data_IF_906230055160
#
_entry.id   IF_906230055160
#
_cell.length_a   1.000
_cell.length_b   1.000
_cell.length_c   1.000
_cell.angle_alpha   90.00
_cell.angle_beta   90.00
_cell.angle_gamma   90.00
#
_symmetry.space_group_name_H-M   'P 1'
#
loop_
_entity.id
_entity.type
_entity.pdbx_description
1 polymer ?
2 non-polymer ?
3 non-polymer ?
4 water ?
#
# COMPACT_ATOMS: atom_id res chain seq x y z
N UNK A 1 3.92 17.16 -7.40
CA UNK A 1 5.21 16.54 -7.68
C UNK A 1 5.07 15.20 -8.38
N UNK A 2 6.15 14.74 -8.99
CA UNK A 2 6.25 13.35 -9.40
C UNK A 2 7.15 12.59 -8.44
N UNK A 3 6.60 11.53 -7.85
CA UNK A 3 7.31 10.80 -6.82
C UNK A 3 7.72 9.43 -7.33
N UNK A 4 9.04 9.22 -7.35
CA UNK A 4 9.64 7.99 -7.80
C UNK A 4 9.36 6.88 -6.79
N UNK A 5 9.41 5.63 -7.24
CA UNK A 5 9.18 4.50 -6.35
C UNK A 5 10.42 3.63 -6.18
N UNK A 6 11.58 4.20 -6.47
CA UNK A 6 12.83 3.52 -6.13
C UNK A 6 12.94 3.38 -4.62
N UNK A 7 12.48 4.40 -3.90
CA UNK A 7 12.44 4.37 -2.45
C UNK A 7 10.99 4.40 -1.97
N UNK A 8 10.78 4.12 -0.69
CA UNK A 8 9.47 4.27 -0.08
C UNK A 8 8.98 5.71 -0.23
N UNK A 9 7.72 5.89 -0.64
CA UNK A 9 7.21 7.25 -0.85
C UNK A 9 6.74 7.88 0.45
N UNK A 10 7.69 8.36 1.24
CA UNK A 10 7.40 8.97 2.52
C UNK A 10 7.26 10.47 2.36
N UNK A 11 6.26 11.02 3.04
CA UNK A 11 6.03 12.46 3.05
C UNK A 11 5.77 12.95 4.46
N UNK A 12 5.86 14.26 4.63
CA UNK A 12 5.43 14.90 5.88
C UNK A 12 3.95 15.24 5.81
N UNK A 13 3.23 14.88 6.87
CA UNK A 13 1.84 15.30 7.02
C UNK A 13 1.73 16.20 8.25
N UNK A 14 0.77 17.11 8.20
CA UNK A 14 0.40 17.90 9.35
C UNK A 14 -1.00 17.54 9.80
N UNK A 15 -1.12 17.11 11.05
CA UNK A 15 -2.39 16.62 11.57
C UNK A 15 -2.45 16.84 13.07
N UNK A 16 -3.58 17.35 13.54
CA UNK A 16 -3.77 17.60 14.96
C UNK A 16 -2.68 18.47 15.57
N UNK A 17 -2.15 19.40 14.78
CA UNK A 17 -1.10 20.29 15.24
C UNK A 17 0.27 19.65 15.26
N UNK A 18 0.36 18.41 14.79
CA UNK A 18 1.59 17.64 14.83
C UNK A 18 2.14 17.45 13.42
N UNK A 19 3.47 17.39 13.29
CA UNK A 19 4.11 16.93 12.05
C UNK A 19 4.51 15.46 12.19
N UNK A 20 4.17 14.67 11.19
CA UNK A 20 4.49 13.25 11.19
C UNK A 20 4.89 12.80 9.79
N UNK A 21 5.71 11.76 9.72
CA UNK A 21 6.07 11.16 8.44
C UNK A 21 5.14 10.00 8.16
N UNK A 22 4.74 9.84 6.90
CA UNK A 22 3.80 8.79 6.55
C UNK A 22 4.04 8.31 5.14
N UNK A 23 3.51 7.13 4.86
CA UNK A 23 3.79 6.41 3.62
C UNK A 23 2.58 6.54 2.69
N UNK A 24 2.80 7.04 1.48
CA UNK A 24 1.71 7.15 0.50
C UNK A 24 1.41 5.77 -0.09
N UNK A 25 0.23 5.24 0.20
CA UNK A 25 -0.03 3.83 -0.01
C UNK A 25 -1.28 3.62 -0.87
N UNK A 26 -1.09 3.42 -2.16
CA UNK A 26 -2.19 3.24 -3.11
C UNK A 26 -2.98 1.97 -2.82
N UNK A 27 -2.39 1.06 -2.08
CA UNK A 27 -3.03 -0.23 -1.79
C UNK A 27 -3.88 -0.20 -0.54
N UNK A 28 -3.82 0.90 0.21
CA UNK A 28 -4.52 0.98 1.48
C UNK A 28 -5.88 1.67 1.30
N UNK A 29 -6.94 1.02 1.78
CA UNK A 29 -8.28 1.63 1.74
C UNK A 29 -8.28 2.89 2.61
N UNK A 30 -7.66 2.75 3.78
CA UNK A 30 -7.82 3.68 4.89
C UNK A 30 -6.48 4.32 5.22
N UNK A 31 -6.55 5.45 5.91
CA UNK A 31 -5.39 6.10 6.50
C UNK A 31 -5.26 5.71 7.97
N UNK A 32 -4.10 5.19 8.35
CA UNK A 32 -3.89 4.71 9.72
C UNK A 32 -2.59 5.25 10.27
N UNK A 33 -2.67 5.84 11.46
CA UNK A 33 -1.53 6.45 12.11
C UNK A 33 -1.29 5.83 13.48
N UNK A 34 -0.02 5.84 13.92
CA UNK A 34 0.34 5.40 15.26
C UNK A 34 -0.40 6.22 16.31
N UNK A 35 -0.39 5.73 17.54
CA UNK A 35 -1.18 6.35 18.60
C UNK A 35 -0.92 7.84 18.73
N UNK A 36 -2.02 8.59 18.77
CA UNK A 36 -2.00 10.04 18.91
C UNK A 36 -3.38 10.47 19.34
N UNK A 37 -3.47 11.69 19.87
CA UNK A 37 -4.75 12.26 20.24
C UNK A 37 -5.37 12.99 19.06
N UNK A 38 -6.69 12.81 18.89
CA UNK A 38 -7.46 13.62 17.97
C UNK A 38 -8.76 14.07 18.66
N UNK A 39 -9.29 15.23 18.25
CA UNK A 39 -10.51 15.75 18.85
C UNK A 39 -11.76 15.06 18.30
N UNK A 40 -12.84 15.09 19.07
CA UNK A 40 -14.15 14.72 18.56
C UNK A 40 -14.46 13.26 18.78
N UNK A 41 -15.55 12.82 18.17
CA UNK A 41 -16.10 11.49 18.40
C UNK A 41 -15.27 10.45 17.66
N UNK A 42 -15.28 9.23 18.18
CA UNK A 42 -14.69 8.10 17.46
C UNK A 42 -15.46 6.81 17.71
N UNK A 43 -15.24 5.83 16.85
CA UNK A 43 -15.79 4.49 17.04
C UNK A 43 -14.75 3.45 16.67
N UNK A 44 -14.81 2.26 17.29
CA UNK A 44 -13.76 1.28 17.04
C UNK A 44 -13.92 0.64 15.68
N UNK A 45 -12.82 0.12 15.15
CA UNK A 45 -12.81 -0.54 13.85
C UNK A 45 -11.72 -1.59 13.87
N UNK A 46 -11.96 -2.73 13.21
CA UNK A 46 -10.89 -3.67 12.93
C UNK A 46 -10.46 -3.53 11.49
N UNK A 47 -9.17 -3.39 11.26
CA UNK A 47 -8.63 -3.35 9.92
C UNK A 47 -7.58 -4.41 9.69
N UNK A 48 -7.57 -4.94 8.47
CA UNK A 48 -6.77 -6.09 8.13
C UNK A 48 -5.69 -5.77 7.13
N UNK A 49 -4.57 -6.47 7.25
CA UNK A 49 -3.47 -6.33 6.30
C UNK A 49 -2.72 -7.63 6.31
N UNK A 50 -1.52 -7.64 5.75
CA UNK A 50 -0.66 -8.80 5.89
C UNK A 50 -0.40 -9.04 7.37
N UNK A 51 -0.63 -10.27 7.81
CA UNK A 51 -0.43 -10.65 9.21
C UNK A 51 -1.69 -10.68 10.05
N UNK A 52 -2.79 -10.13 9.53
CA UNK A 52 -4.08 -10.18 10.21
C UNK A 52 -4.60 -8.80 10.56
N UNK A 53 -5.37 -8.71 11.64
CA UNK A 53 -6.13 -7.49 11.93
C UNK A 53 -5.58 -6.78 13.17
N UNK A 54 -5.78 -5.46 13.20
CA UNK A 54 -5.62 -4.70 14.43
C UNK A 54 -6.85 -3.84 14.70
N UNK A 55 -7.04 -3.49 15.97
CA UNK A 55 -8.14 -2.65 16.39
C UNK A 55 -7.67 -1.21 16.45
N UNK A 56 -8.45 -0.33 15.84
CA UNK A 56 -8.10 1.08 15.77
C UNK A 56 -9.32 1.94 16.15
N UNK A 57 -9.07 3.20 16.46
CA UNK A 57 -10.14 4.17 16.65
C UNK A 57 -10.36 4.97 15.38
N UNK A 58 -11.61 5.09 14.95
CA UNK A 58 -11.94 5.81 13.73
C UNK A 58 -12.45 7.20 14.04
N UNK A 59 -11.70 8.21 13.59
CA UNK A 59 -12.10 9.62 13.68
C UNK A 59 -12.47 10.14 12.30
N UNK A 60 -13.63 10.77 12.19
CA UNK A 60 -14.10 11.30 10.91
C UNK A 60 -13.92 12.82 10.81
N UNK A 61 -13.89 13.32 9.58
CA UNK A 61 -13.81 14.76 9.33
C UNK A 61 -12.62 15.38 10.05
N UNK A 62 -11.46 14.78 9.85
CA UNK A 62 -10.21 15.31 10.40
C UNK A 62 -9.42 16.07 9.32
N UNK A 63 -9.06 17.32 9.60
CA UNK A 63 -8.25 18.07 8.64
C UNK A 63 -6.81 17.60 8.65
N UNK A 64 -6.25 17.44 7.45
CA UNK A 64 -4.87 17.00 7.31
C UNK A 64 -4.23 17.76 6.15
N UNK A 65 -2.93 17.98 6.25
CA UNK A 65 -2.18 18.57 5.14
C UNK A 65 -1.05 17.65 4.72
N UNK A 66 -0.98 17.36 3.43
CA UNK A 66 -0.03 16.37 2.89
C UNK A 66 0.74 17.00 1.73
N UNK A 67 2.01 17.28 1.94
CA UNK A 67 2.80 17.99 0.94
C UNK A 67 2.20 19.33 0.57
N UNK A 68 1.67 20.03 1.58
CA UNK A 68 1.10 21.36 1.34
C UNK A 68 -0.27 21.31 0.73
N UNK A 69 -0.80 20.11 0.51
CA UNK A 69 -2.15 19.94 0.02
C UNK A 69 -3.10 19.64 1.17
N UNK A 70 -4.08 20.51 1.37
CA UNK A 70 -5.09 20.34 2.41
C UNK A 70 -6.19 19.38 1.98
N UNK A 71 -6.62 18.55 2.92
CA UNK A 71 -7.74 17.66 2.71
C UNK A 71 -8.41 17.37 4.05
N UNK A 72 -9.59 16.78 3.98
CA UNK A 72 -10.28 16.34 5.18
C UNK A 72 -10.81 14.93 4.97
N UNK A 73 -10.75 14.11 6.02
CA UNK A 73 -11.18 12.74 5.89
C UNK A 73 -11.09 11.94 7.18
N UNK A 74 -11.37 10.65 7.06
CA UNK A 74 -11.35 9.74 8.19
C UNK A 74 -9.90 9.33 8.45
N UNK A 75 -9.50 9.42 9.71
CA UNK A 75 -8.18 8.95 10.13
C UNK A 75 -8.32 7.89 11.21
N UNK A 76 -7.69 6.75 10.98
CA UNK A 76 -7.69 5.67 11.95
C UNK A 76 -6.43 5.76 12.81
N UNK A 77 -6.58 5.50 14.10
CA UNK A 77 -5.46 5.59 15.04
C UNK A 77 -5.35 4.33 15.88
N UNK A 78 -4.14 3.77 15.96
CA UNK A 78 -3.92 2.52 16.68
C UNK A 78 -2.51 1.97 16.47
N UNK A 79 -2.31 0.70 16.81
CA UNK A 79 -0.98 0.09 16.87
C UNK A 79 -0.53 -0.41 15.50
N UNK A 80 -0.57 0.48 14.50
CA UNK A 80 0.07 0.20 13.23
C UNK A 80 1.58 0.35 13.34
N UNK A 81 2.31 -0.61 12.74
CA UNK A 81 3.77 -0.54 12.74
C UNK A 81 4.31 0.71 12.05
N UNK A 82 3.54 1.25 11.12
CA UNK A 82 3.98 2.46 10.42
C UNK A 82 2.81 3.28 9.89
N UNK A 83 3.05 4.59 9.80
CA UNK A 83 2.00 5.53 9.40
C UNK A 83 1.72 5.39 7.91
N UNK A 84 0.45 5.24 7.57
CA UNK A 84 0.05 4.99 6.18
C UNK A 84 -1.02 6.00 5.77
N UNK A 85 -0.78 6.70 4.67
CA UNK A 85 -1.82 7.50 4.01
C UNK A 85 -2.49 6.68 2.92
N UNK A 86 -3.78 6.42 3.10
CA UNK A 86 -4.53 5.56 2.19
C UNK A 86 -5.35 6.33 1.18
N UNK A 87 -6.10 5.58 0.36
CA UNK A 87 -6.77 6.15 -0.80
C UNK A 87 -7.78 7.23 -0.42
N UNK A 88 -8.38 7.09 0.76
CA UNK A 88 -9.42 8.03 1.17
C UNK A 88 -8.89 9.46 1.25
N UNK A 89 -7.59 9.62 1.48
CA UNK A 89 -6.99 10.95 1.44
C UNK A 89 -6.16 11.19 0.18
N UNK A 90 -5.63 10.14 -0.43
CA UNK A 90 -4.86 10.31 -1.65
C UNK A 90 -5.71 10.88 -2.79
N UNK A 91 -6.98 10.51 -2.83
CA UNK A 91 -7.89 11.03 -3.85
C UNK A 91 -8.01 12.55 -3.73
N UNK A 92 -8.02 13.04 -2.49
CA UNK A 92 -8.38 14.43 -2.23
C UNK A 92 -7.25 15.38 -2.63
N UNK A 93 -6.02 14.88 -2.61
CA UNK A 93 -4.89 15.67 -3.08
C UNK A 93 -4.56 15.38 -4.54
N UNK A 94 -5.42 14.63 -5.21
CA UNK A 94 -5.34 14.43 -6.65
C UNK A 94 -4.22 13.51 -7.04
N UNK A 95 -3.92 12.55 -6.16
CA UNK A 95 -2.81 11.63 -6.39
C UNK A 95 -3.20 10.50 -7.34
N UNK A 96 -2.39 10.28 -8.37
CA UNK A 96 -2.60 9.19 -9.32
C UNK A 96 -1.34 8.33 -9.50
N UNK A 97 -1.57 7.09 -9.92
CA UNK A 97 -0.51 6.22 -10.41
C UNK A 97 -0.36 6.37 -11.91
N UNK A 98 0.88 6.50 -12.37
CA UNK A 98 1.12 6.70 -13.79
C UNK A 98 2.24 5.79 -14.30
N UNK A 99 2.00 5.15 -15.44
CA UNK A 99 3.04 4.41 -16.13
C UNK A 99 2.66 4.23 -17.60
N UNK B 1 -1.00 4.02 -18.48
CA UNK B 1 -2.26 4.57 -18.00
C UNK B 1 -2.07 5.54 -16.84
N UNK B 2 -3.10 6.34 -16.57
CA UNK B 2 -3.19 7.08 -15.33
C UNK B 2 -4.34 6.53 -14.48
N UNK B 3 -4.01 6.04 -13.30
CA UNK B 3 -4.98 5.35 -12.47
C UNK B 3 -5.29 6.21 -11.25
N UNK B 4 -6.55 6.63 -11.15
CA UNK B 4 -7.03 7.35 -9.97
C UNK B 4 -7.40 6.37 -8.87
N UNK B 5 -7.66 6.88 -7.67
CA UNK B 5 -7.67 6.04 -6.49
C UNK B 5 -9.00 6.08 -5.76
N UNK B 6 -10.06 6.43 -6.48
CA UNK B 6 -11.41 6.39 -5.93
C UNK B 6 -11.87 4.97 -5.70
N UNK B 7 -11.33 4.03 -6.47
CA UNK B 7 -11.49 2.60 -6.22
C UNK B 7 -10.12 1.97 -6.01
N UNK B 8 -10.10 0.73 -5.53
CA UNK B 8 -8.85 -0.03 -5.44
C UNK B 8 -8.19 -0.14 -6.81
N UNK B 9 -6.85 0.06 -6.85
CA UNK B 9 -6.13 0.00 -8.12
C UNK B 9 -5.81 -1.44 -8.53
N UNK B 10 -6.86 -2.18 -8.85
CA UNK B 10 -6.76 -3.59 -9.18
C UNK B 10 -6.54 -3.73 -10.68
N UNK B 11 -5.51 -4.51 -11.03
CA UNK B 11 -5.16 -4.73 -12.42
C UNK B 11 -5.01 -6.22 -12.68
N UNK B 12 -5.08 -6.59 -13.94
CA UNK B 12 -4.79 -7.96 -14.33
C UNK B 12 -3.30 -8.16 -14.53
N UNK B 13 -2.77 -9.20 -13.91
CA UNK B 13 -1.40 -9.64 -14.13
C UNK B 13 -1.42 -11.01 -14.83
N UNK B 14 -0.32 -11.35 -15.47
CA UNK B 14 -0.13 -12.69 -15.96
C UNK B 14 1.16 -13.31 -15.43
N UNK B 15 1.04 -14.49 -14.84
CA UNK B 15 2.19 -15.17 -14.27
C UNK B 15 2.01 -16.68 -14.42
N UNK B 16 3.03 -17.33 -14.98
CA UNK B 16 2.96 -18.76 -15.25
C UNK B 16 1.87 -19.10 -16.24
N UNK B 17 1.59 -18.16 -17.14
CA UNK B 17 0.60 -18.35 -18.18
C UNK B 17 -0.83 -18.17 -17.72
N UNK B 18 -1.03 -17.76 -16.47
CA UNK B 18 -2.37 -17.58 -15.93
C UNK B 18 -2.64 -16.11 -15.62
N UNK B 19 -3.89 -15.68 -15.82
CA UNK B 19 -4.32 -14.34 -15.41
C UNK B 19 -4.76 -14.36 -13.96
N UNK B 20 -4.37 -13.31 -13.24
CA UNK B 20 -4.86 -13.06 -11.89
C UNK B 20 -5.16 -11.58 -11.73
N UNK B 21 -5.88 -11.23 -10.67
CA UNK B 21 -6.07 -9.83 -10.30
C UNK B 21 -5.13 -9.49 -9.16
N UNK B 22 -4.53 -8.31 -9.22
CA UNK B 22 -3.64 -7.85 -8.17
C UNK B 22 -3.76 -6.35 -7.93
N UNK B 23 -3.29 -5.94 -6.75
CA UNK B 23 -3.43 -4.58 -6.28
C UNK B 23 -2.10 -3.85 -6.42
N UNK B 24 -2.10 -2.70 -7.08
CA UNK B 24 -0.89 -1.89 -7.19
C UNK B 24 -0.65 -1.10 -5.91
N UNK B 25 0.39 -1.48 -5.16
CA UNK B 25 0.52 -1.07 -3.77
C UNK B 25 1.86 -0.37 -3.55
N UNK B 26 1.83 0.95 -3.56
CA UNK B 26 3.06 1.72 -3.40
C UNK B 26 3.59 1.65 -1.97
N UNK B 27 2.75 1.20 -1.04
CA UNK B 27 3.16 1.00 0.35
C UNK B 27 3.86 -0.33 0.62
N UNK B 28 4.07 -1.12 -0.42
CA UNK B 28 4.67 -2.44 -0.27
C UNK B 28 6.05 -2.45 -0.91
N UNK B 29 7.06 -2.90 -0.16
CA UNK B 29 8.41 -3.01 -0.74
C UNK B 29 8.39 -4.13 -1.78
N UNK B 30 7.65 -5.19 -1.45
CA UNK B 30 7.74 -6.46 -2.15
C UNK B 30 6.41 -6.79 -2.82
N UNK B 31 6.45 -7.78 -3.69
CA UNK B 31 5.26 -8.32 -4.34
C UNK B 31 4.92 -9.65 -3.70
N UNK B 32 3.69 -9.81 -3.23
CA UNK B 32 3.30 -11.05 -2.58
C UNK B 32 1.96 -11.55 -3.12
N UNK B 33 1.98 -12.79 -3.59
CA UNK B 33 0.80 -13.40 -4.19
C UNK B 33 0.26 -14.52 -3.31
N UNK B 34 -1.03 -14.80 -3.47
CA UNK B 34 -1.68 -15.93 -2.83
C UNK B 34 -1.05 -17.25 -3.31
N UNK B 35 -1.21 -18.30 -2.50
CA UNK B 35 -0.66 -19.61 -2.82
C UNK B 35 -0.82 -19.96 -4.30
N UNK B 36 0.29 -20.40 -4.89
CA UNK B 36 0.34 -20.82 -6.29
C UNK B 36 1.63 -21.60 -6.48
N UNK B 37 1.77 -22.26 -7.62
CA UNK B 37 2.99 -22.97 -7.96
C UNK B 37 3.88 -22.10 -8.82
N UNK B 38 5.18 -22.10 -8.50
CA UNK B 38 6.18 -21.45 -9.33
C UNK B 38 7.39 -22.38 -9.48
N UNK B 39 8.16 -22.21 -10.56
CA UNK B 39 9.27 -23.12 -10.85
C UNK B 39 10.50 -22.81 -10.00
N UNK B 40 11.41 -23.77 -9.91
CA UNK B 40 12.73 -23.52 -9.36
C UNK B 40 12.76 -23.64 -7.84
N UNK B 41 13.86 -23.19 -7.27
CA UNK B 41 14.02 -23.23 -5.82
C UNK B 41 13.56 -21.92 -5.21
N UNK B 42 13.12 -21.98 -3.95
CA UNK B 42 12.73 -20.79 -3.22
C UNK B 42 13.53 -20.63 -1.94
N UNK B 43 13.60 -19.39 -1.47
CA UNK B 43 14.27 -19.03 -0.22
C UNK B 43 13.23 -18.53 0.77
N UNK B 44 13.54 -18.59 2.07
CA UNK B 44 12.61 -18.10 3.06
C UNK B 44 12.64 -16.58 3.19
N UNK B 45 11.48 -15.98 3.45
CA UNK B 45 11.42 -14.60 3.91
C UNK B 45 10.26 -14.37 4.87
N UNK B 46 10.54 -13.58 5.89
CA UNK B 46 9.49 -13.11 6.80
C UNK B 46 9.18 -11.65 6.51
N UNK B 47 7.94 -11.38 6.12
CA UNK B 47 7.53 -10.01 5.83
C UNK B 47 6.49 -9.52 6.83
N UNK B 48 6.55 -8.22 7.11
CA UNK B 48 5.68 -7.59 8.11
C UNK B 48 4.66 -6.66 7.48
N UNK B 49 3.39 -6.83 7.86
CA UNK B 49 2.34 -5.92 7.46
C UNK B 49 1.66 -5.36 8.68
N UNK B 50 0.53 -4.68 8.49
CA UNK B 50 -0.08 -3.95 9.60
C UNK B 50 -0.57 -4.88 10.70
N UNK B 51 -0.78 -6.15 10.35
CA UNK B 51 -1.31 -7.12 11.30
C UNK B 51 -0.24 -7.98 11.97
N UNK B 52 0.99 -7.86 11.50
CA UNK B 52 2.07 -8.69 12.02
C UNK B 52 2.87 -9.32 10.89
N UNK B 53 3.50 -10.46 11.19
CA UNK B 53 4.45 -11.07 10.26
C UNK B 53 3.89 -12.36 9.67
N UNK B 54 4.24 -12.63 8.41
CA UNK B 54 4.00 -13.94 7.83
C UNK B 54 5.27 -14.47 7.17
N UNK B 55 5.38 -15.79 7.14
CA UNK B 55 6.39 -16.47 6.34
C UNK B 55 5.91 -16.65 4.91
N UNK B 56 6.81 -16.39 3.96
CA UNK B 56 6.49 -16.56 2.55
C UNK B 56 7.62 -17.32 1.85
N UNK B 57 7.33 -17.79 0.64
CA UNK B 57 8.34 -18.39 -0.21
C UNK B 57 8.80 -17.36 -1.23
N UNK B 58 10.11 -17.12 -1.28
CA UNK B 58 10.67 -16.15 -2.23
C UNK B 58 11.18 -16.84 -3.50
N UNK B 59 10.59 -16.49 -4.62
CA UNK B 59 11.06 -16.94 -5.94
C UNK B 59 11.67 -15.76 -6.68
N UNK B 60 12.86 -15.95 -7.26
CA UNK B 60 13.53 -14.87 -7.97
C UNK B 60 13.43 -15.01 -9.48
N UNK B 61 13.49 -13.87 -10.17
CA UNK B 61 13.66 -13.84 -11.63
C UNK B 61 12.47 -14.50 -12.33
N UNK B 62 11.28 -14.21 -11.83
CA UNK B 62 10.04 -14.75 -12.37
C UNK B 62 9.44 -13.76 -13.37
N UNK B 63 9.14 -14.22 -14.58
CA UNK B 63 8.43 -13.34 -15.51
C UNK B 63 6.99 -13.07 -15.07
N UNK B 64 6.59 -11.81 -15.13
CA UNK B 64 5.24 -11.42 -14.77
C UNK B 64 4.81 -10.19 -15.54
N UNK B 65 3.64 -10.28 -16.17
CA UNK B 65 3.07 -9.14 -16.89
C UNK B 65 2.11 -8.39 -15.97
N UNK B 66 2.23 -7.06 -15.96
CA UNK B 66 1.36 -6.24 -15.13
C UNK B 66 0.67 -5.18 -15.98
N UNK B 67 -0.63 -5.33 -16.17
CA UNK B 67 -1.36 -4.45 -17.09
C UNK B 67 -0.76 -4.47 -18.48
N UNK B 68 -0.23 -5.62 -18.87
CA UNK B 68 0.39 -5.77 -20.19
C UNK B 68 1.85 -5.39 -20.24
N UNK B 69 2.37 -4.81 -19.16
CA UNK B 69 3.77 -4.43 -19.08
C UNK B 69 4.65 -5.56 -18.54
N UNK B 70 5.72 -5.89 -19.26
CA UNK B 70 6.57 -7.03 -18.92
C UNK B 70 7.55 -6.68 -17.82
N UNK B 71 7.61 -7.54 -16.80
CA UNK B 71 8.60 -7.46 -15.75
C UNK B 71 9.17 -8.85 -15.49
N UNK B 72 10.34 -8.89 -14.88
CA UNK B 72 10.93 -10.15 -14.43
C UNK B 72 11.62 -9.91 -13.10
N UNK B 73 11.06 -10.46 -12.03
CA UNK B 73 11.59 -10.17 -10.72
C UNK B 73 11.08 -11.07 -9.62
N UNK B 74 11.31 -10.62 -8.40
CA UNK B 74 11.09 -11.45 -7.24
C UNK B 74 9.63 -11.45 -6.85
N UNK B 75 9.09 -12.65 -6.66
CA UNK B 75 7.70 -12.84 -6.30
C UNK B 75 7.65 -13.69 -5.03
N UNK B 76 6.99 -13.17 -4.01
CA UNK B 76 6.78 -13.89 -2.76
C UNK B 76 5.41 -14.54 -2.78
N UNK B 77 5.32 -15.75 -2.23
CA UNK B 77 4.07 -16.51 -2.23
C UNK B 77 3.75 -16.93 -0.80
N UNK B 78 2.56 -16.61 -0.34
CA UNK B 78 2.19 -16.89 1.04
C UNK B 78 0.77 -16.49 1.36
N UNK B 79 0.42 -16.55 2.64
CA UNK B 79 -0.95 -16.29 3.09
C UNK B 79 -1.24 -14.81 3.20
N UNK B 80 -1.20 -14.12 2.07
CA UNK B 80 -1.59 -12.72 2.00
C UNK B 80 -3.10 -12.58 1.80
N UNK B 81 -3.68 -11.51 2.35
CA UNK B 81 -5.12 -11.28 2.16
C UNK B 81 -5.51 -10.99 0.72
N UNK B 82 -4.61 -10.41 -0.06
CA UNK B 82 -4.84 -10.21 -1.50
C UNK B 82 -3.52 -10.22 -2.22
N UNK B 83 -3.56 -10.45 -3.54
CA UNK B 83 -2.38 -10.28 -4.37
C UNK B 83 -1.94 -8.82 -4.40
N UNK B 84 -0.66 -8.59 -4.08
CA UNK B 84 -0.14 -7.23 -4.04
C UNK B 84 1.10 -7.09 -4.91
N UNK B 85 1.08 -6.10 -5.79
CA UNK B 85 2.26 -5.74 -6.56
C UNK B 85 2.98 -4.58 -5.88
N UNK B 86 4.20 -4.85 -5.40
CA UNK B 86 4.96 -3.86 -4.66
C UNK B 86 6.00 -3.15 -5.50
N UNK B 87 6.80 -2.31 -4.86
CA UNK B 87 7.65 -1.36 -5.58
C UNK B 87 8.72 -2.06 -6.42
N UNK B 88 9.11 -3.27 -6.02
CA UNK B 88 10.12 -4.01 -6.77
C UNK B 88 9.71 -4.23 -8.21
N UNK B 89 8.41 -4.39 -8.45
CA UNK B 89 7.91 -4.52 -9.82
C UNK B 89 7.31 -3.22 -10.36
N UNK B 90 6.72 -2.40 -9.49
CA UNK B 90 6.22 -1.11 -9.94
C UNK B 90 7.32 -0.30 -10.62
N UNK B 91 8.55 -0.39 -10.11
CA UNK B 91 9.66 0.35 -10.71
C UNK B 91 10.01 -0.22 -12.10
N UNK B 92 9.88 -1.53 -12.25
CA UNK B 92 10.19 -2.17 -13.52
C UNK B 92 9.26 -1.72 -14.64
N UNK B 93 8.02 -1.38 -14.30
CA UNK B 93 7.05 -0.96 -15.31
C UNK B 93 6.90 0.57 -15.40
N UNK B 94 7.76 1.30 -14.69
CA UNK B 94 7.88 2.75 -14.89
C UNK B 94 6.85 3.55 -14.14
N UNK B 95 6.34 2.97 -13.05
CA UNK B 95 5.28 3.61 -12.28
C UNK B 95 5.84 4.76 -11.43
N UNK B 96 5.08 5.85 -11.39
CA UNK B 96 5.31 6.92 -10.41
C UNK B 96 4.00 7.36 -9.78
N UNK B 97 4.09 8.06 -8.65
CA UNK B 97 2.96 8.77 -8.06
C UNK B 97 3.03 10.24 -8.44
N UNK B 98 1.88 10.80 -8.79
CA UNK B 98 1.81 12.18 -9.26
C UNK B 98 0.63 12.91 -8.64
N UNK B 99 0.87 14.13 -8.16
CA UNK B 99 -0.22 15.02 -7.80
C UNK B 99 0.20 16.48 -7.87
X LIG C 1 -12.71 9.65 4.34
X LIG D 1 -9.89 12.85 -9.88
X LIG E 1 12.69 -7.83 -7.97
X LIG F 1 -5.07 -6.15 2.34
X LIG F 1 -3.73 -5.76 2.48
X LIG F 1 -3.21 -4.76 1.67
X LIG F 1 -1.92 -4.25 1.90
X LIG F 1 -4.00 -4.20 0.67
X LIG F 1 -5.34 -4.57 0.56
X LIG F 1 -5.88 -5.55 1.38
X LIG F 1 -7.23 -5.90 1.24
X LIG F 1 -7.85 -6.17 2.46
X LIG F 1 -8.34 -5.19 3.32
X LIG F 1 -8.05 -3.82 3.18
X LIG F 1 -6.87 -3.48 4.01
X LIG F 1 -6.13 -2.33 3.74
X LIG F 1 -6.50 -1.62 2.81
X LIG F 1 -4.90 -2.11 4.40
X LIG F 1 -4.94 -0.75 5.12
X LIG F 1 -6.06 -0.75 6.16
X LIG F 1 -3.59 -0.48 5.80
X LIG F 1 -3.82 -2.13 3.38
X LIG F 1 -2.61 -2.82 3.57
X LIG F 1 -2.46 -3.50 4.60
X LIG F 1 -1.76 -2.96 2.47
X LIG F 1 -2.10 -1.96 1.49
X LIG F 1 -0.27 -2.72 2.85
X LIG F 1 -0.15 -1.53 3.82
X LIG F 1 1.22 -0.86 3.71
X LIG F 1 2.27 -1.59 4.44
X LIG F 1 2.96 -2.43 3.79
X LIG F 1 3.06 -3.77 3.81
X LIG F 1 2.15 -4.41 4.71
X LIG F 1 4.08 -4.41 3.18
X LIG F 1 3.84 -5.82 2.62
X LIG F 1 3.70 -6.83 3.77
X LIG F 1 2.57 -5.84 1.78
X LIG F 1 5.02 -6.24 1.75
X LIG F 1 5.24 -4.48 4.08
X LIG F 1 6.38 -3.83 3.83
X LIG F 1 6.54 -3.25 2.75
X LIG F 1 7.36 -3.81 4.78
X LIG F 1 8.46 -3.00 4.40
X LIG F 1 2.98 -0.90 5.37
X LIG F 1 3.77 -1.60 6.28
X LIG F 1 5.15 -1.48 6.27
X LIG F 1 5.94 -2.06 7.26
X LIG F 1 3.17 -2.20 7.37
X LIG F 1 3.95 -2.81 8.35
X LIG F 1 5.33 -2.74 8.31
X LIG F 1 6.07 -3.34 9.33
X LIG F 1 7.22 -2.74 9.81
X LIG F 1 7.92 -3.28 10.88
X LIG F 1 7.43 -4.41 11.53
X LIG F 1 6.21 -4.98 11.12
X LIG F 1 5.55 -4.45 10.01
#
# INVERSE_FOLDING_TARGET
>A
PQITLWQRPLVTIKIGGQLKEALLDTGADDTVLEEMSLPGRWKPKMIGGIGGFIKVRQYDQIPIEICGHKAIGTVLVGPTPTNVIGRNLLTQIGCTLNF
>B
PQITLWQRPLVTIKIGGQLKEALLDTGADDTVLEEMSLPGRWKPKMIGGIGGFIKVRQYDQIPIEICGHKAIGTVLVGPTPTNVIGRNLLTQIGCTLNF
>C hetero
1 CL CL
>D hetero
1 CL CL
>E hetero
1 CL CL
>F hetero
1 1T8 CAR CAT CBS CBF CAU CAS CBQ CBB CAM CAL CAZ NBH C O CA CB CG1 CG2 N CBP OAJ CCA OAK CBD CBA CBC NBY NBK CBO OAI CBX CBZ CAD CAE CAF NBI CBM OAG OBL CAA CBE CBR CAW CAY CAV CAX CBU CBT CAQ CAO CAN NBG CAP
#
